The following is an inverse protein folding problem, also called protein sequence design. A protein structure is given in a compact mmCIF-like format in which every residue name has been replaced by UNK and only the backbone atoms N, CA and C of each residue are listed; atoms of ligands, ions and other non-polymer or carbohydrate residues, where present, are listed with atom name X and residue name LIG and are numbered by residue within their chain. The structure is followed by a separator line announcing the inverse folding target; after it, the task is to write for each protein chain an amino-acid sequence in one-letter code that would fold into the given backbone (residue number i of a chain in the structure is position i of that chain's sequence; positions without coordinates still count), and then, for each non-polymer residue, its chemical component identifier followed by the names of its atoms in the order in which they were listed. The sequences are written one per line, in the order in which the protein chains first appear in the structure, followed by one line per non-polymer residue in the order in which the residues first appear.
data_IF_988055057487
#
_entry.id   IF_988055057487
#
_cell.length_a   1.000
_cell.length_b   1.000
_cell.length_c   1.000
_cell.angle_alpha   90.00
_cell.angle_beta   90.00
_cell.angle_gamma   90.00
#
_symmetry.space_group_name_H-M   'P 1'
#
loop_
_entity.id
_entity.type
_entity.pdbx_description
1 polymer ?
#
# COMPACT_ATOMS: atom_id res chain seq x y z
N UNK A 1 -1.57 14.55 -11.23
CA UNK A 1 -2.83 14.17 -10.93
C UNK A 1 -2.82 12.34 -11.19
N UNK A 2 -3.05 11.86 -9.93
CA UNK A 2 -3.26 10.65 -10.62
C UNK A 2 -4.12 10.07 -11.04
N UNK A 3 -4.10 8.56 -12.18
CA UNK A 3 -4.93 8.79 -13.38
C UNK A 3 -5.45 7.20 -13.13
N UNK A 4 -5.04 6.69 -12.21
CA UNK A 4 -5.06 5.06 -11.76
C UNK A 4 -5.58 4.78 -10.90
N UNK A 5 -6.75 4.64 -9.86
CA UNK A 5 -7.26 4.34 -8.73
C UNK A 5 -7.54 3.03 -8.56
N UNK A 6 -7.90 2.82 -7.00
CA UNK A 6 -8.57 1.77 -6.54
C UNK A 6 -10.04 1.37 -7.33
N UNK A 7 -10.75 0.54 -7.26
CA UNK A 7 -11.60 0.01 -7.43
C UNK A 7 -12.68 0.28 -6.39
N UNK A 8 -14.46 0.21 -6.58
CA UNK A 8 -15.18 0.81 -5.66
C UNK A 8 -15.13 -0.41 -4.29
N UNK A 9 -15.25 -1.39 -4.63
CA UNK A 9 -15.06 -2.40 -4.03
C UNK A 9 -13.69 -2.27 -2.96
N UNK A 10 -12.45 -2.23 -3.68
CA UNK A 10 -11.10 -2.09 -2.41
C UNK A 10 -11.60 -1.27 -2.15
N UNK A 11 -11.97 0.13 -2.19
CA UNK A 11 -12.30 1.38 -1.72
C UNK A 11 -13.24 0.80 -0.44
N UNK A 12 -14.42 -0.07 -0.62
CA UNK A 12 -15.41 -0.52 0.36
C UNK A 12 -14.67 -1.25 1.39
N UNK A 13 -14.19 -2.38 1.02
CA UNK A 13 -13.20 -3.16 1.86
C UNK A 13 -12.40 -2.40 2.46
N UNK A 14 -11.29 -1.21 2.39
CA UNK A 14 -10.53 -0.55 2.90
C UNK A 14 -11.35 0.44 4.04
N UNK A 15 -12.37 0.88 3.63
CA UNK A 15 -13.57 1.80 4.99
C UNK A 15 -13.86 0.85 5.57
N UNK A 16 -14.19 -0.58 5.24
CA UNK A 16 -14.57 -1.93 6.16
C UNK A 16 -13.63 -1.98 7.24
N UNK A 17 -12.28 -2.14 6.76
CA UNK A 17 -10.92 -2.42 7.91
C UNK A 17 -10.81 -4.15 7.38
N UNK A 18 -11.60 -4.72 6.11
CA UNK A 18 -11.39 -5.85 5.65
C UNK A 18 -10.02 -6.47 4.97
N UNK A 19 -9.75 -5.00 4.57
CA UNK A 19 -8.03 -5.89 3.71
C UNK A 19 -6.93 -5.89 4.77
N UNK A 20 -6.08 -6.58 4.20
CA UNK A 20 -4.79 -7.09 5.16
C UNK A 20 -3.87 -5.58 5.28
N UNK A 21 -2.96 -5.78 6.29
CA UNK A 21 -2.34 -4.34 6.64
C UNK A 21 -1.52 -3.96 5.43
N UNK A 22 -0.98 -4.42 4.40
CA UNK A 22 -0.22 -4.79 3.44
C UNK A 22 -1.26 -3.78 2.19
N UNK A 23 -1.88 -4.96 2.28
CA UNK A 23 -3.21 -3.74 1.14
C UNK A 23 -3.79 -2.56 2.04
N UNK A 24 -3.85 -2.30 2.33
CA UNK A 24 -4.75 -1.10 3.18
C UNK A 24 -3.44 0.03 3.40
N UNK A 25 -1.99 -0.28 3.47
CA UNK A 25 -0.89 1.14 3.32
C UNK A 25 -1.00 1.30 2.15
N UNK A 26 -1.30 0.46 0.96
CA UNK A 26 -1.20 0.83 -0.14
C UNK A 26 -2.46 2.06 -0.66
N UNK A 27 -3.61 1.09 -0.17
CA UNK A 27 -4.70 2.47 -0.23
C UNK A 27 -4.51 3.53 0.30
N UNK A 28 -3.81 3.64 1.93
CA UNK A 28 -3.74 5.00 2.55
C UNK A 28 -2.95 5.67 1.90
N UNK A 29 -1.40 5.58 1.23
CA UNK A 29 -0.81 6.19 0.48
C UNK A 29 -1.46 6.35 -0.66
N UNK A 30 -2.00 6.18 -1.45
CA UNK A 30 -2.55 6.76 -2.77
C UNK A 30 -3.60 8.28 -1.80
N UNK A 31 -4.73 7.63 -1.17
CA UNK A 31 -5.31 8.65 -0.45
C UNK A 31 -4.76 9.78 -0.01
N UNK A 32 -3.43 10.06 0.61
CA UNK A 32 -3.06 10.99 1.39
C UNK A 32 -2.79 11.70 -0.35
N UNK A 33 -2.51 11.62 -1.51
CA UNK A 33 -2.65 12.34 -2.50
C UNK A 33 -3.59 12.41 -3.30
N UNK A 34 -4.66 11.59 -3.34
CA UNK A 34 -5.66 11.35 -4.23
C UNK A 34 -6.93 11.97 -3.57
N UNK A 35 -7.43 13.36 -3.99
CA UNK A 35 -8.62 14.09 -3.04
C UNK A 35 -10.34 13.25 -3.54
N UNK A 36 -9.79 12.55 -4.78
CA UNK A 36 -11.28 12.30 -5.33
C UNK A 36 -11.39 10.88 -4.32
N UNK A 37 -10.28 9.80 -4.29
CA UNK A 37 -10.41 8.44 -3.56
C UNK A 37 -10.86 9.05 -2.26
N UNK A 38 -9.99 9.85 -1.79
CA UNK A 38 -10.26 9.96 0.11
C UNK A 38 -11.93 10.49 -0.08
N UNK A 39 -12.77 11.21 -1.02
CA UNK A 39 -13.94 11.91 -0.76
C UNK A 39 -14.73 10.63 -0.78
N UNK A 40 -14.35 9.57 -1.93
CA UNK A 40 -14.96 8.42 -1.74
C UNK A 40 -15.40 7.71 -0.20
N UNK A 41 -13.61 7.28 0.28
CA UNK A 41 -13.86 6.76 1.60
C UNK A 41 -14.79 7.57 2.35
N UNK A 42 -14.75 9.16 2.44
CA UNK A 42 -15.71 9.56 3.28
C UNK A 42 -16.48 9.64 3.05
N UNK A 43 -17.32 9.30 2.50
CA UNK A 43 -18.65 9.06 2.05
C UNK A 43 -19.08 7.34 2.22
N UNK A 44 -18.44 6.91 2.46
CA UNK A 44 -18.10 4.98 2.74
C UNK A 44 -18.30 5.00 4.22
N UNK A 45 -17.58 5.83 4.68
CA UNK A 45 -17.65 5.84 6.34
C UNK A 45 -18.61 6.76 6.92
N UNK A 46 -19.36 7.50 6.39
CA UNK A 46 -20.71 8.69 6.59
C UNK A 46 -21.52 7.25 6.36
N UNK A 47 -21.62 6.69 5.58
CA UNK A 47 -22.45 5.54 5.60
C UNK A 47 -22.67 4.33 6.96
N UNK A 48 -21.40 4.19 6.82
CA UNK A 48 -20.76 2.96 8.30
C UNK A 48 -21.30 3.63 9.18
N UNK A 49 -21.47 4.99 9.49
CA UNK A 49 -21.83 5.42 10.62
C UNK A 49 -22.98 5.48 10.84
N UNK A 50 -23.82 5.84 9.81
CA UNK A 50 -25.22 6.06 9.98
C UNK A 50 -25.96 4.60 9.89
N UNK A 51 -25.38 3.42 9.60
CA UNK A 51 -25.49 1.70 9.58
C UNK A 51 -25.41 1.88 11.46
N UNK A 52 -24.35 1.95 12.00
CA UNK A 52 -23.81 2.13 12.93
C UNK A 52 -25.08 2.54 14.28
N UNK A 53 -25.36 3.90 14.29
CA UNK A 53 -26.26 4.39 14.75
C UNK A 53 -27.88 3.57 14.67
N UNK A 54 -28.05 3.20 13.77
CA UNK A 54 -29.50 2.60 13.53
C UNK A 54 -29.29 0.76 13.93
N UNK A 55 -28.31 0.81 14.63
CA UNK A 55 -27.70 -0.73 15.39
C UNK A 55 -28.68 -0.79 16.95
N UNK A 56 -29.15 -1.73 17.16
CA UNK A 56 -30.09 -2.14 18.78
C UNK A 56 -28.94 -1.79 20.15
N UNK A 57 -29.43 -0.48 20.07
CA UNK A 57 -28.86 0.40 21.77
C UNK A 57 -28.65 -1.19 22.57
N UNK A 58 -27.17 -1.22 23.18
CA UNK A 58 -26.90 -2.14 24.17
C UNK A 58 -27.00 -1.24 25.43
N UNK A 59 -27.59 -1.86 26.43
CA UNK A 59 -27.15 -1.09 27.87
C UNK A 59 -26.00 -1.32 28.34
N UNK A 60 -25.37 -0.30 28.76
CA UNK A 60 -24.38 -0.42 29.80
C UNK A 60 -24.75 -0.49 30.99
N UNK A 61 -23.67 -0.92 32.33
CA UNK A 61 -24.07 -0.56 33.55
C UNK A 61 -24.01 0.72 33.66
N UNK A 62 -24.94 1.67 35.13
CA UNK A 62 -24.59 3.09 35.55
C UNK A 62 -23.20 3.21 35.90
N UNK A 63 -22.82 1.71 36.41
CA UNK A 63 -21.65 1.73 36.83
C UNK A 63 -19.89 2.65 35.87
N UNK A 64 -20.68 2.46 34.84
CA UNK A 64 -18.77 2.43 34.01
C UNK A 64 -18.84 3.98 33.53
N UNK A 65 -19.78 4.59 33.53
CA UNK A 65 -19.44 6.38 33.19
C UNK A 65 -18.58 6.77 34.42
N UNK A 66 -19.15 6.31 35.65
CA UNK A 66 -18.47 6.98 36.78
C UNK A 66 -17.14 6.46 37.19
N UNK A 67 -16.91 5.16 36.32
CA UNK A 67 -15.46 4.18 36.59
C UNK A 67 -14.26 4.86 35.54
N UNK A 68 -15.17 5.47 35.03
CA UNK A 68 -14.35 6.07 33.53
C UNK A 68 -13.60 7.69 34.22
N UNK A 69 -15.02 8.34 34.55
CA UNK A 69 -14.63 9.60 35.12
C UNK A 69 -13.56 9.95 36.29
N UNK A 70 -13.68 9.00 37.22
CA UNK A 70 -12.79 8.10 38.42
C UNK A 70 -10.94 7.97 37.76
N UNK A 71 -11.29 7.00 36.41
CA UNK A 71 -9.95 6.81 35.93
C UNK A 71 -9.17 7.99 35.16
N UNK A 72 -10.02 9.00 34.61
CA UNK A 72 -9.43 10.26 34.13
C UNK A 72 -9.28 11.05 35.19
N UNK A 73 -9.72 11.86 36.71
CA UNK A 73 -9.39 12.12 37.71
C UNK A 73 -8.37 11.67 37.68
N UNK A 74 -8.34 10.43 38.03
CA UNK A 74 -6.80 9.64 38.71
C UNK A 74 -5.67 9.95 37.97
N UNK A 75 -5.44 10.30 36.71
CA UNK A 75 -4.11 10.33 36.16
C UNK A 75 -3.67 11.54 36.31
N UNK A 76 -2.52 11.64 36.52
CA UNK A 76 -1.75 12.53 36.65
C UNK A 76 -2.06 13.86 35.31
N UNK A 77 -2.82 14.86 35.57
CA UNK A 77 -2.11 15.91 34.30
C UNK A 77 -0.94 15.79 33.68
N UNK A 78 -1.41 15.46 32.82
CA UNK A 78 -0.19 15.20 31.10
C UNK A 78 0.11 16.55 30.88
N UNK A 79 1.28 16.26 30.90
CA UNK A 79 2.59 17.82 30.80
C UNK A 79 1.92 18.51 29.67
N UNK A 80 2.27 19.89 29.23
CA UNK A 80 1.35 20.28 28.23
C UNK A 80 2.11 19.94 26.94
N UNK A 81 1.09 19.49 26.26
CA UNK A 81 1.35 18.91 24.88
C UNK A 81 2.00 19.52 23.53
N UNK A 82 3.73 19.32 24.24
CA UNK A 82 4.28 19.76 22.97
C UNK A 82 3.81 19.61 21.55
N UNK A 83 3.91 20.83 20.94
CA UNK A 83 3.79 20.89 19.16
C UNK A 83 3.93 19.44 18.78
N UNK A 84 2.77 18.62 18.17
CA UNK A 84 3.34 17.14 17.78
C UNK A 84 4.35 17.15 16.59
N UNK A 85 5.59 16.71 16.82
CA UNK A 85 6.41 17.01 15.49
C UNK A 85 5.47 16.44 14.35
N UNK A 86 6.06 17.27 13.21
CA UNK A 86 5.56 17.01 11.58
C UNK A 86 4.76 15.84 11.23
N UNK A 87 3.90 15.86 10.53
CA UNK A 87 3.05 14.26 10.69
C UNK A 87 3.91 13.32 9.43
N UNK A 88 5.01 12.95 9.75
CA UNK A 88 5.52 11.81 8.84
C UNK A 88 4.44 10.97 7.79
N UNK A 89 5.06 11.14 7.11
CA UNK A 89 3.59 9.78 5.91
C UNK A 89 4.10 8.23 6.41
N UNK A 90 2.98 7.66 6.39
CA UNK A 90 2.83 6.16 6.93
C UNK A 90 3.85 5.36 6.59
N UNK A 91 4.43 5.88 4.66
CA UNK A 91 5.93 5.01 4.14
C UNK A 91 6.66 5.47 5.19
N UNK A 92 7.58 6.81 5.78
CA UNK A 92 7.96 7.26 6.55
C UNK A 92 8.08 6.69 7.49
N UNK A 93 7.20 6.65 7.98
CA UNK A 93 7.14 5.60 9.49
C UNK A 93 7.47 4.31 9.49
N UNK A 94 7.37 3.39 8.15
CA UNK A 94 7.34 2.42 8.04
C UNK A 94 8.83 2.16 7.59
N UNK A 95 9.26 2.93 6.83
CA UNK A 95 11.18 2.41 6.61
C UNK A 95 12.21 3.22 7.65
N UNK A 96 11.47 4.40 8.19
CA UNK A 96 12.51 5.55 8.66
C UNK A 96 13.76 5.95 8.05
N UNK A 97 13.71 5.70 6.59
CA UNK A 97 15.11 6.28 5.76
C UNK A 97 14.19 6.82 4.41
N UNK A 98 14.97 7.63 3.50
CA UNK A 98 14.30 7.63 2.09
C UNK A 98 14.61 7.03 1.65
N UNK A 99 13.44 6.41 0.62
CA UNK A 99 13.40 5.49 -0.72
C UNK A 99 15.01 5.18 -1.53
N UNK A 100 15.44 6.51 -1.26
CA UNK A 100 17.04 6.31 -2.11
C UNK A 100 18.32 5.84 -1.40
N UNK A 101 18.44 5.42 -0.10
CA UNK A 101 19.10 5.08 0.76
C UNK A 101 18.84 3.94 1.19
N UNK A 102 18.15 3.44 0.90
CA UNK A 102 17.26 2.11 1.68
C UNK A 102 18.54 1.15 0.74
N UNK A 103 18.78 -0.31 1.57
CA UNK A 103 19.34 -1.51 1.27
C UNK A 103 19.04 -2.19 0.00
N UNK A 104 18.91 -1.70 -1.33
CA UNK A 104 18.66 -2.58 -2.45
C UNK A 104 19.40 -3.38 -2.70
N UNK A 105 18.82 -4.52 -3.34
CA UNK A 105 19.30 -5.99 -3.72
C UNK A 105 19.31 -6.00 -5.31
N UNK A 106 20.02 -5.85 -5.77
CA UNK A 106 19.82 -5.88 -7.63
C UNK A 106 19.48 -7.50 -7.86
N UNK A 107 18.32 -7.42 -8.35
CA UNK A 107 17.69 -8.53 -9.43
C UNK A 107 17.96 -8.90 -11.17
N UNK A 108 17.23 -8.79 -11.67
CA UNK A 108 17.63 -9.64 -12.78
C UNK A 108 17.17 -8.08 -14.14
N UNK A 109 18.23 -8.05 -14.81
CA UNK A 109 18.41 -6.62 -15.46
C UNK A 109 18.49 -5.30 -14.75
N UNK A 110 17.16 -4.36 -14.94
CA UNK A 110 17.55 -2.92 -14.32
C UNK A 110 16.91 -3.12 -13.16
N UNK A 111 16.55 -4.24 -12.78
CA UNK A 111 15.35 -4.22 -11.04
C UNK A 111 16.53 -4.50 -10.11
N UNK A 112 16.03 -3.77 -8.86
CA UNK A 112 16.20 -3.65 -7.26
C UNK A 112 14.95 -3.57 -7.01
N UNK A 113 15.16 -4.97 -5.50
CA UNK A 113 13.82 -5.44 -4.94
C UNK A 113 14.61 -4.83 -3.06
N UNK A 114 13.75 -4.35 -2.32
CA UNK A 114 13.69 -4.46 -0.68
C UNK A 114 12.31 -5.69 -0.30
N UNK A 115 12.33 -6.89 0.02
CA UNK A 115 11.76 -7.41 0.80
C UNK A 115 11.22 -6.85 2.34
N UNK A 116 10.47 -6.27 1.90
CA UNK A 116 10.28 -5.37 3.49
C UNK A 116 9.37 -6.81 4.49
N UNK A 117 8.66 -7.69 4.14
CA UNK A 117 7.42 -8.54 4.13
C UNK A 117 7.50 -9.10 6.15
N UNK A 118 9.30 -8.86 6.39
CA UNK A 118 8.62 -8.97 8.02
C UNK A 118 8.04 -7.93 8.64
N UNK A 119 8.19 -6.72 8.75
CA UNK A 119 7.47 -5.85 9.11
C UNK A 119 5.89 -5.70 9.07
N UNK A 120 5.40 -6.94 8.15
CA UNK A 120 4.15 -7.32 8.23
C UNK A 120 3.68 -8.46 9.11
N UNK A 121 4.00 -8.96 10.59
CA UNK A 121 3.89 -9.91 10.80
C UNK A 121 2.65 -10.70 10.68
N UNK A 122 2.65 -11.93 10.47
CA UNK A 122 1.22 -12.70 10.45
C UNK A 122 0.18 -12.33 9.06
N UNK A 123 1.01 -11.67 8.08
CA UNK A 123 0.60 -11.44 7.09
C UNK A 123 1.36 -12.63 5.71
N UNK A 124 0.28 -13.16 4.86
CA UNK A 124 1.23 -14.54 3.78
C UNK A 124 1.71 -13.75 3.08
N UNK A 125 0.86 -12.64 2.63
CA UNK A 125 1.68 -11.94 1.18
C UNK A 125 2.84 -11.23 1.30
N UNK A 126 3.67 -11.62 0.16
CA UNK A 126 5.03 -11.15 -0.09
C UNK A 126 4.94 -9.13 0.00
N UNK A 127 5.50 -8.65 0.75
CA UNK A 127 5.85 -7.44 0.72
C UNK A 127 6.84 -6.28 -0.23
N UNK A 128 6.86 -6.05 -1.08
CA UNK A 128 8.29 -5.72 -2.06
C UNK A 128 8.60 -4.45 -2.29
N UNK A 129 9.43 -3.96 -1.49
CA UNK A 129 9.69 -2.50 -2.43
C UNK A 129 10.56 -2.54 -4.34
N UNK A 130 10.29 -1.68 -5.44
CA UNK A 130 10.73 -2.53 -6.35
C UNK A 130 11.34 -0.94 -7.10
N UNK A 131 12.76 -1.36 -7.48
CA UNK A 131 13.21 -0.13 -7.81
C UNK A 131 13.64 -0.43 -9.39
N UNK A 132 13.26 0.45 -10.60
CA UNK A 132 13.60 0.06 -11.76
C UNK A 132 14.54 1.60 -11.86
N UNK A 133 15.69 1.20 -12.31
CA UNK A 133 16.49 2.30 -12.90
C UNK A 133 16.27 3.17 -14.23
N UNK A 134 16.22 4.77 -13.86
CA UNK A 134 15.77 5.37 -15.21
C UNK A 134 16.08 5.46 -16.80
N UNK A 135 15.38 5.02 -16.86
CA UNK A 135 15.04 4.22 -18.73
C UNK A 135 14.85 2.71 -18.55
N UNK A 136 15.13 2.02 -17.18
CA UNK A 136 15.56 0.44 -17.23
C UNK A 136 14.53 -0.03 -17.99
N UNK A 137 14.62 -1.81 -17.54
CA UNK A 137 12.82 -2.70 -18.06
C UNK A 137 13.05 -3.74 -17.13
N UNK A 138 12.28 -3.93 -16.97
CA UNK A 138 11.95 -5.11 -16.03
C UNK A 138 11.69 -6.41 -17.34
N UNK A 139 11.86 -7.36 -16.84
CA UNK A 139 11.94 -9.18 -17.58
C UNK A 139 10.03 -8.68 -17.75
N UNK A 140 9.46 -9.82 -19.10
CA UNK A 140 8.05 -9.71 -19.26
C UNK A 140 8.16 -10.96 -18.19
N UNK A 141 6.88 -10.63 -17.98
CA UNK A 141 6.20 -11.71 -16.67
C UNK A 141 5.02 -11.88 -16.94
N UNK A 142 4.40 -12.34 -15.80
CA UNK A 142 2.76 -12.67 -14.88
C UNK A 142 2.65 -12.53 -13.66
N UNK A 143 1.46 -12.85 -13.23
CA UNK A 143 1.80 -12.94 -11.44
C UNK A 143 0.42 -14.73 -11.48
N UNK A 144 1.22 -15.44 -10.34
CA UNK A 144 0.77 -16.61 -9.77
C UNK A 144 -0.57 -16.67 -9.25
N UNK A 145 -1.12 -15.07 -8.86
CA UNK A 145 -1.57 -14.38 -8.15
C UNK A 145 -2.10 -13.26 -8.42
N UNK A 146 -2.66 -12.40 -7.37
CA UNK A 146 -2.83 -10.95 -7.59
C UNK A 146 -1.40 -10.17 -7.11
N UNK A 147 -0.97 -9.43 -7.95
CA UNK A 147 -0.39 -8.12 -7.32
C UNK A 147 -0.93 -6.78 -7.00
N UNK A 148 -0.75 -6.48 -6.12
CA UNK A 148 -1.33 -4.47 -6.11
C UNK A 148 -0.08 -4.03 -5.52
N UNK A 149 -0.08 -2.85 -6.54
CA UNK A 149 0.89 -2.11 -6.65
C UNK A 149 0.36 -0.50 -6.58
N UNK A 150 1.43 0.77 -5.71
CA UNK A 150 1.39 1.49 -5.65
C UNK A 150 2.29 2.41 -6.36
N UNK A 151 2.81 3.22 -7.33
CA UNK A 151 3.83 4.06 -7.47
C UNK A 151 3.84 5.00 -6.63
N UNK A 152 5.52 4.92 -5.76
CA UNK A 152 5.93 5.41 -4.86
C UNK A 152 7.12 7.01 -5.12
N UNK A 153 7.76 6.66 -6.83
CA UNK A 153 8.50 7.83 -7.39
C UNK A 153 8.64 7.47 -8.59
N UNK A 154 8.83 8.56 -9.94
CA UNK A 154 8.74 8.38 -10.59
C UNK A 154 7.95 7.57 -11.35
N UNK A 155 7.80 7.33 -12.71
CA UNK A 155 6.85 6.44 -13.64
C UNK A 155 7.26 5.14 -13.72
N UNK A 156 6.33 4.46 -14.61
CA UNK A 156 6.91 3.26 -15.48
C UNK A 156 5.40 3.30 -16.54
N UNK A 157 6.16 2.64 -17.88
CA UNK A 157 5.18 2.39 -18.91
C UNK A 157 4.59 0.72 -19.18
N UNK A 158 3.57 0.06 -19.46
CA UNK A 158 3.69 -1.28 -20.52
C UNK A 158 2.19 -1.00 -21.13
N UNK A 159 2.32 -1.94 -21.48
CA UNK A 159 0.80 -2.30 -22.81
C UNK A 159 -0.71 -1.62 -21.99
N UNK A 160 -0.87 -1.76 -20.98
CA UNK A 160 -2.05 -1.14 -20.58
C UNK A 160 -1.68 0.66 -20.29
N UNK A 161 -0.47 1.23 -20.42
CA UNK A 161 -0.52 2.79 -20.09
C UNK A 161 0.59 3.21 -19.28
N UNK A 162 0.55 4.23 -18.58
CA UNK A 162 2.04 4.68 -18.22
C UNK A 162 1.36 5.19 -16.56
N UNK A 163 1.88 4.70 -15.66
CA UNK A 163 1.45 5.14 -14.34
C UNK A 163 2.78 5.59 -13.62
N UNK A 164 1.90 6.81 -13.04
CA UNK A 164 2.47 7.92 -12.75
C UNK A 164 2.97 8.01 -10.96
N UNK A 165 3.75 8.61 -10.47
CA UNK A 165 3.25 8.52 -9.15
C UNK A 165 2.19 8.25 -8.22
N UNK A 166 1.97 8.05 -7.41
CA UNK A 166 0.78 7.81 -6.57
C UNK A 166 -0.46 6.97 -7.36
N UNK A 167 -0.26 6.47 -8.47
CA UNK A 167 -1.21 5.48 -9.45
C UNK A 167 -1.43 4.24 -8.78
N UNK A 168 -2.42 3.39 -8.48
CA UNK A 168 -2.67 2.47 -7.94
C UNK A 168 -2.81 1.39 -9.00
N UNK A 169 -2.52 -0.05 -9.06
CA UNK A 169 -2.48 -0.61 -9.87
C UNK A 169 -2.67 -2.47 -9.43
N UNK A 170 -3.73 -2.97 -9.81
CA UNK A 170 -3.58 -4.48 -9.58
C UNK A 170 -3.67 -5.30 -11.11
N UNK A 171 -2.93 -6.11 -10.51
CA UNK A 171 -2.49 -7.30 -11.68
C UNK A 171 -2.61 -8.26 -11.55
N UNK A 172 -3.45 -9.24 -12.36
CA UNK A 172 -3.33 -10.80 -11.69
C UNK A 172 -2.96 -11.70 -12.91
N UNK A 173 -3.18 -13.38 -13.35
CA UNK A 173 -2.50 -14.23 -13.83
C UNK A 173 -2.74 -13.97 -15.44
N UNK A 174 -3.73 -13.38 -15.57
CA UNK A 174 -4.09 -12.84 -16.62
C UNK A 174 -3.32 -11.86 -17.23
N UNK A 175 -2.88 -10.68 -16.69
CA UNK A 175 -2.26 -9.72 -16.79
C UNK A 175 -0.52 -10.11 -17.20
N UNK A 176 -0.20 -10.31 -18.81
CA UNK A 176 1.35 -10.11 -18.91
C UNK A 176 2.24 -8.82 -19.29
N UNK A 177 3.19 -8.13 -18.73
CA UNK A 177 3.76 -7.14 -18.68
C UNK A 177 5.46 -7.14 -19.02
N UNK A 178 5.63 -5.70 -19.57
CA UNK A 178 7.27 -6.04 -19.10
C UNK A 178 7.51 -4.48 -18.82
N UNK A 179 7.40 -4.43 -17.34
CA UNK A 179 8.06 -2.36 -16.92
C UNK A 179 8.93 -1.69 -17.50
N UNK A 180 8.70 -0.51 -18.01
CA UNK A 180 9.70 0.42 -18.39
C UNK A 180 9.72 1.28 -17.79
N UNK A 181 10.67 1.77 -17.29
CA UNK A 181 10.57 3.31 -16.63
C UNK A 181 10.56 4.09 -17.35
N UNK A 182 9.94 5.45 -17.18
CA UNK A 182 10.02 6.69 -18.03
C UNK A 182 9.66 7.76 -17.34
N UNK A 183 10.86 8.64 -18.04
CA UNK A 183 11.27 10.16 -17.57
C UNK A 183 12.86 9.83 -17.03
N UNK A 184 13.39 11.03 -16.09
CA UNK A 184 14.73 10.51 -15.84
C UNK A 184 15.42 10.12 -14.43
N UNK A 185 13.91 9.73 -13.77
CA UNK A 185 14.31 8.95 -12.41
C UNK A 185 13.99 8.12 -12.34
N UNK A 186 14.74 7.42 -11.16
CA UNK A 186 14.08 6.12 -10.76
C UNK A 186 12.59 5.62 -10.62
N UNK A 187 11.92 4.54 -11.01
CA UNK A 187 10.54 4.41 -11.04
C UNK A 187 10.50 3.47 -9.15
N UNK A 188 9.99 3.75 -8.32
CA UNK A 188 9.78 3.10 -7.05
C UNK A 188 9.24 2.82 -6.98
N UNK A 189 8.35 1.42 -6.61
CA UNK A 189 6.78 0.70 -6.41
C UNK A 189 7.31 0.11 -4.74
N UNK A 190 5.76 -0.09 -4.53
CA UNK A 190 5.47 -0.35 -3.50
C UNK A 190 4.63 -1.86 -3.84
N UNK A 191 5.03 -3.28 -3.66
CA UNK A 191 4.12 -3.54 -4.47
C UNK A 191 3.87 -5.37 -3.04
N UNK A 192 2.37 -5.74 -3.05
CA UNK A 192 1.64 -6.82 -2.51
C UNK A 192 1.37 -7.68 -3.30
N UNK A 193 2.63 -9.09 -3.27
CA UNK A 193 1.94 -10.09 -4.26
C UNK A 193 1.63 -11.40 -2.93
N UNK A 194 0.51 -11.88 -3.68
CA UNK A 194 -0.53 -12.95 -2.90
C UNK A 194 0.53 -14.54 -3.09
N UNK A 195 1.36 -14.09 -4.58
CA UNK A 195 2.00 -15.51 -4.86
C UNK A 195 3.07 -14.89 -5.85
N UNK A 196 4.32 -15.18 -6.14
CA UNK A 196 5.43 -15.31 -6.88
C UNK A 196 5.27 -15.30 -8.31
N UNK A 197 5.67 -13.85 -8.92
CA UNK A 197 5.87 -13.78 -9.96
C UNK A 197 6.32 -14.92 -10.71
N UNK A 198 5.84 -14.76 -12.27
CA UNK A 198 6.10 -15.93 -13.24
C UNK A 198 6.83 -15.14 -14.56
N UNK A 199 8.06 -15.76 -14.93
CA UNK A 199 8.75 -14.81 -15.79
C UNK A 199 8.19 -15.68 -17.17
N UNK A 200 8.06 -14.82 -18.27
CA UNK A 200 7.11 -15.10 -19.78
C UNK A 200 8.04 -15.30 -20.61
N UNK A 201 9.20 -14.51 -20.70
CA UNK A 201 10.53 -13.92 -21.78
C UNK A 201 11.21 -15.18 -21.89
N UNK A 202 11.22 -15.51 -23.61
CA UNK A 202 11.73 -17.01 -23.96
C UNK A 202 13.04 -16.97 -23.57
N UNK A 203 14.01 -16.53 -22.78
CA UNK A 203 14.93 -17.07 -22.12
C UNK A 203 14.89 -17.11 -20.92
N UNK A 204 14.39 -15.99 -20.13
CA UNK A 204 13.95 -15.75 -18.56
C UNK A 204 12.91 -16.60 -17.83
N UNK A 205 12.11 -17.11 -18.84
CA UNK A 205 11.32 -18.19 -18.09
C UNK A 205 11.81 -19.48 -17.64
N UNK A 206 13.07 -19.79 -17.74
CA UNK A 206 14.50 -20.67 -17.18
C UNK A 206 14.54 -20.22 -15.95
N UNK A 207 14.51 -19.50 -15.64
CA UNK A 207 14.76 -18.93 -14.46
C UNK A 207 13.52 -19.27 -12.97
N UNK A 208 12.51 -19.29 -13.77
CA UNK A 208 11.10 -19.27 -12.69
C UNK A 208 11.27 -20.44 -11.86
N UNK A 209 12.23 -21.44 -11.96
CA UNK A 209 12.54 -21.99 -10.65
C UNK A 209 12.96 -21.99 -9.41
N UNK A 210 13.53 -20.84 -9.50
CA UNK A 210 14.25 -19.83 -8.77
C UNK A 210 13.69 -18.85 -7.85
N UNK A 211 12.64 -18.12 -8.51
CA UNK A 211 11.43 -17.42 -7.81
C UNK A 211 10.79 -17.77 -7.36
N UNK A 212 11.02 -17.24 -5.76
CA UNK A 212 10.26 -17.41 -4.60
C UNK A 212 9.39 -16.41 -4.14
#
# INVERSE_FOLDING_TARGET
MTRHHPDSLTLMEYSAGNLSEPHALCIRLHLDKCPHCRSRVDTLDSLGAVMMEEQPKVSVSESIFDSILSRIDSEPASEPVQPAPPRMSALQKLLGENLNELPWKRQLGDVSVLDISEKFPGQSEQVVLQKLAAGGKAPAHTHRGNETTIVLQGAFADQNGVFNQWDFVVLNEQDEHKPVAVGCEDCITLSVLSAPVKLTGRFTRLLNPFIR
#
